data_IF_835414955195
#
_entry.id   IF_835414955195
#
_cell.length_a   1.000
_cell.length_b   1.000
_cell.length_c   1.000
_cell.angle_alpha   90.00
_cell.angle_beta   90.00
_cell.angle_gamma   90.00
#
_symmetry.space_group_name_H-M   'P 1'
#
loop_
_entity.id
_entity.type
_entity.pdbx_description
1 polymer ?
#
# COMPACT_ATOMS: atom_id res chain seq x y z
N UNK A 1 0.84 -13.14 -7.29
CA UNK A 1 0.02 -12.64 -6.89
C UNK A 1 -0.10 -10.77 -7.47
N UNK A 2 -0.60 -9.93 -8.12
CA UNK A 2 -0.13 -8.99 -8.41
C UNK A 2 -1.06 -7.99 -8.24
N UNK A 3 -1.35 -6.67 -8.12
CA UNK A 3 -2.18 -6.30 -8.42
C UNK A 3 -1.50 -4.45 -9.52
N UNK A 4 -2.65 -3.89 -10.20
CA UNK A 4 -2.18 -3.10 -11.12
C UNK A 4 -2.85 -1.94 -11.05
N UNK A 5 -2.57 -0.92 -10.24
CA UNK A 5 -3.53 0.48 -10.62
C UNK A 5 -3.61 0.96 -11.31
N UNK A 6 -4.22 1.54 -12.13
CA UNK A 6 -4.39 2.62 -13.76
C UNK A 6 -4.75 3.52 -13.16
N UNK A 7 -4.33 4.74 -13.69
CA UNK A 7 -4.59 5.98 -13.36
C UNK A 7 -5.79 6.55 -14.53
N UNK A 8 -6.36 7.19 -13.57
CA UNK A 8 -8.19 7.64 -14.50
C UNK A 8 -7.67 8.92 -15.43
N UNK A 9 -6.56 9.24 -15.29
CA UNK A 9 -6.64 10.31 -15.85
C UNK A 9 -5.56 10.41 -17.66
N UNK A 10 -4.72 9.34 -17.35
CA UNK A 10 -3.68 8.73 -18.25
C UNK A 10 -3.68 7.36 -18.26
N UNK A 11 -4.01 6.85 -19.33
CA UNK A 11 -3.84 4.99 -19.85
C UNK A 11 -2.18 4.58 -19.88
N UNK A 12 -1.17 5.57 -19.75
CA UNK A 12 0.17 5.44 -19.58
C UNK A 12 0.84 5.10 -17.67
N UNK A 13 0.34 6.01 -17.01
CA UNK A 13 0.56 5.75 -15.53
C UNK A 13 0.17 4.92 -14.74
N UNK A 14 0.97 4.03 -13.99
CA UNK A 14 0.01 2.58 -13.78
C UNK A 14 1.11 2.63 -12.36
N UNK A 15 1.14 1.94 -11.21
CA UNK A 15 1.65 1.57 -10.56
C UNK A 15 1.26 0.16 -10.51
N UNK A 16 2.24 -0.59 -10.21
CA UNK A 16 2.57 -2.08 -9.41
C UNK A 16 2.84 -2.67 -8.63
N UNK A 17 2.02 -3.57 -7.59
CA UNK A 17 2.33 -3.59 -6.05
C UNK A 17 1.90 -5.61 -6.64
N UNK A 18 3.18 -6.03 -6.03
CA UNK A 18 2.92 -8.02 -5.68
C UNK A 18 2.03 -7.53 -4.20
N UNK A 19 1.33 -8.97 -4.47
CA UNK A 19 0.41 -9.07 -2.94
C UNK A 19 1.04 -8.54 -1.75
N UNK A 20 2.64 -9.28 -1.79
CA UNK A 20 2.94 -8.89 -0.10
C UNK A 20 3.06 -7.68 0.33
N UNK A 21 3.91 -6.44 -0.38
CA UNK A 21 3.48 -5.41 -0.21
C UNK A 21 2.00 -4.68 -0.49
N UNK A 22 0.80 -5.13 -1.57
CA UNK A 22 0.12 -4.66 -1.34
C UNK A 22 -1.23 -4.94 -0.25
N UNK A 23 -0.74 -5.84 0.35
CA UNK A 23 -1.64 -5.87 1.54
C UNK A 23 -0.98 -5.44 3.05
N UNK A 24 0.24 -5.09 2.95
CA UNK A 24 0.94 -4.50 3.76
C UNK A 24 0.23 -2.80 3.79
N UNK A 25 0.49 -2.51 3.18
CA UNK A 25 -0.05 -0.99 2.58
C UNK A 25 -1.93 -1.15 3.10
N UNK A 26 -2.73 -1.89 2.41
CA UNK A 26 -3.57 -1.81 3.08
C UNK A 26 -4.29 -1.57 4.27
N UNK A 27 -3.66 -2.16 5.08
CA UNK A 27 -3.63 -2.11 6.62
C UNK A 27 -2.90 -0.65 6.95
N UNK A 28 -1.97 -0.31 6.40
CA UNK A 28 -1.80 1.08 6.61
C UNK A 28 -2.86 1.78 6.38
N UNK A 29 -3.37 2.04 5.27
CA UNK A 29 -4.24 2.90 4.47
C UNK A 29 -5.60 2.58 5.66
N UNK A 30 -6.02 1.44 5.75
CA UNK A 30 -6.79 1.17 6.96
C UNK A 30 -6.87 1.89 7.84
N UNK A 31 -5.48 1.88 8.87
CA UNK A 31 -5.26 2.61 9.53
C UNK A 31 -5.05 4.27 9.93
N UNK A 32 -5.16 4.79 9.07
CA UNK A 32 -4.90 6.31 8.29
C UNK A 32 -6.81 6.39 8.42
N UNK A 33 -7.22 5.50 8.18
CA UNK A 33 -9.46 6.04 8.06
C UNK A 33 -9.25 6.91 7.18
N UNK A 34 -8.92 6.79 6.21
CA UNK A 34 -9.08 7.94 5.27
C UNK A 34 -10.39 7.49 4.10
N UNK A 35 -10.56 6.32 3.98
CA UNK A 35 -11.84 5.40 3.15
C UNK A 35 -12.23 4.80 4.01
N UNK A 36 -13.35 4.33 3.27
CA UNK A 36 -14.31 3.45 3.88
C UNK A 36 -13.33 1.87 4.24
N UNK A 37 -13.70 1.07 5.01
CA UNK A 37 -12.83 -0.03 5.58
C UNK A 37 -13.76 -1.07 4.35
N UNK A 38 -14.81 -1.37 3.88
CA UNK A 38 -15.41 -1.49 2.99
C UNK A 38 -14.50 -1.29 1.86
N UNK A 39 -13.88 -0.34 1.02
CA UNK A 39 -13.29 0.19 -0.13
C UNK A 39 -11.87 -0.74 0.36
N UNK A 40 -11.39 -0.46 1.18
CA UNK A 40 -10.23 -1.15 1.44
C UNK A 40 -10.30 -2.73 1.49
N UNK A 41 -11.70 -3.21 1.58
CA UNK A 41 -11.21 -4.48 1.47
C UNK A 41 -11.66 -4.85 0.05
N UNK A 42 -12.36 -3.97 -0.39
CA UNK A 42 -12.48 -4.59 -2.30
C UNK A 42 -10.70 -4.01 -2.91
N UNK A 43 -10.29 -3.11 -2.79
CA UNK A 43 -8.91 -2.72 -3.32
C UNK A 43 -8.31 -4.42 -3.03
N UNK A 44 -8.42 -4.95 -2.08
CA UNK A 44 -7.71 -6.31 -1.89
C UNK A 44 -8.33 -7.62 -2.89
N UNK A 45 -9.14 -7.42 -3.40
CA UNK A 45 -8.97 -8.17 -3.95
C UNK A 45 -9.32 -8.08 -5.59
N UNK A 46 -8.51 -9.25 -6.34
CA UNK A 46 -8.52 -8.94 -7.87
C UNK A 46 -9.82 -8.81 -8.70
N UNK A 47 -9.78 -8.04 -10.00
CA UNK A 47 -11.22 -8.07 -11.01
C UNK A 47 -12.60 -7.15 -10.33
N UNK A 48 -12.08 -6.78 -8.92
CA UNK A 48 -13.39 -5.55 -8.65
C UNK A 48 -13.46 -4.38 -8.97
N UNK A 49 -12.23 -3.82 -10.18
CA UNK A 49 -12.13 -2.96 -10.70
C UNK A 49 -12.65 -1.18 -9.38
N UNK A 50 -11.88 -1.53 -8.12
CA UNK A 50 -12.03 -0.64 -7.10
C UNK A 50 -11.49 0.88 -7.46
N UNK A 51 -12.40 1.70 -7.56
CA UNK A 51 -11.97 3.21 -7.98
C UNK A 51 -11.63 4.01 -6.57
N UNK A 52 -10.35 4.85 -6.72
CA UNK A 52 -10.00 5.76 -5.42
C UNK A 52 -10.48 6.66 -6.64
N UNK A 53 -11.01 8.32 -5.93
CA UNK A 53 -11.46 9.05 -6.91
C UNK A 53 -10.04 10.49 -6.47
N UNK A 54 -9.93 11.64 -7.45
CA UNK A 54 -8.73 12.23 -6.99
C UNK A 54 -8.18 12.60 -5.56
N UNK A 55 -9.95 12.70 -4.52
CA UNK A 55 -8.99 13.76 -3.47
C UNK A 55 -8.74 12.62 -2.46
N UNK A 56 -9.66 11.14 -2.58
CA UNK A 56 -8.97 10.08 -1.95
C UNK A 56 -7.62 9.72 -1.97
N UNK A 57 -7.58 9.77 -3.34
CA UNK A 57 -6.08 9.33 -4.11
C UNK A 57 -5.14 10.26 -3.06
N UNK A 58 -5.22 11.37 -3.18
CA UNK A 58 -4.55 12.38 -2.52
C UNK A 58 -3.97 12.53 -1.02
N UNK A 59 -5.37 12.44 -0.83
CA UNK A 59 -5.35 12.09 0.68
C UNK A 59 -4.66 10.82 1.29
N UNK A 60 -4.58 9.82 0.61
CA UNK A 60 -3.98 8.86 0.86
C UNK A 60 -2.45 8.97 0.79
N UNK A 61 -1.79 9.63 -0.87
CA UNK A 61 -0.76 10.32 -0.98
C UNK A 61 0.15 11.37 0.43
N UNK A 62 -1.31 11.63 0.93
CA UNK A 62 -0.33 12.99 1.39
C UNK A 62 0.00 12.66 2.76
N UNK A 63 -0.93 11.44 3.45
CA UNK A 63 -1.07 11.05 4.82
C UNK A 63 0.29 9.76 4.63
N UNK A 64 0.70 9.35 3.26
CA UNK A 64 1.66 8.24 3.28
C UNK A 64 3.08 9.15 3.71
N UNK A 65 2.93 10.09 2.96
CA UNK A 65 3.99 10.54 3.11
C UNK A 65 4.56 11.56 4.20
N UNK A 66 3.36 12.26 4.93
CA UNK A 66 3.89 12.81 5.91
C UNK A 66 3.86 12.63 7.43
N UNK A 67 2.96 11.01 7.48
CA UNK A 67 2.45 10.70 9.08
C UNK A 67 3.47 8.84 8.90
N UNK A 68 3.59 8.46 7.88
CA UNK A 68 3.93 7.14 7.76
C UNK A 68 5.63 7.04 7.08
N UNK A 69 5.52 8.13 5.62
CA UNK A 69 7.35 7.76 5.37
C UNK A 69 8.51 8.61 6.38
N UNK A 70 7.97 9.43 7.33
CA UNK A 70 9.32 9.92 8.44
C UNK A 70 9.25 8.77 9.27
N UNK A 71 8.35 8.35 9.68
CA UNK A 71 8.23 6.61 10.60
C UNK A 71 9.28 5.76 10.22
N UNK A 72 9.58 5.70 8.82
CA UNK A 72 9.84 4.20 8.22
C UNK A 72 11.51 4.85 7.63
N UNK A 73 12.49 4.74 8.04
CA UNK A 73 13.94 5.71 7.47
C UNK A 73 14.00 4.32 6.72
N UNK A 74 15.00 4.73 5.63
CA UNK A 74 15.33 4.03 4.66
C UNK A 74 15.41 2.49 4.06
N UNK A 75 15.80 2.10 4.91
CA UNK A 75 16.63 0.85 5.18
C UNK A 75 15.11 -0.18 6.52
N UNK A 76 14.02 0.57 6.80
CA UNK A 76 13.01 -0.34 7.53
C UNK A 76 11.71 -0.49 6.97
N UNK A 77 11.13 -1.40 7.44
CA UNK A 77 9.87 -1.93 6.72
C UNK A 77 8.87 -2.19 7.71
N UNK A 78 7.11 -1.97 7.15
CA UNK A 78 6.16 -1.74 8.23
C UNK A 78 6.11 -3.17 7.54
N UNK A 79 4.86 -4.12 8.82
CA UNK A 79 4.50 -5.38 7.99
C UNK A 79 3.07 -5.28 8.19
N UNK A 80 2.22 -6.37 7.85
CA UNK A 80 1.01 -5.89 8.17
C UNK A 80 -0.06 -5.47 9.40
N UNK A 81 1.02 -6.24 10.32
CA UNK A 81 0.58 -5.98 11.43
C UNK A 81 0.68 -4.29 12.19
N UNK A 82 1.35 -3.50 11.57
CA UNK A 82 2.00 -1.86 11.30
C UNK A 82 3.13 -1.67 12.19
N UNK A 83 3.52 -2.97 12.78
CA UNK A 83 4.77 -2.90 13.68
C UNK A 83 6.14 -2.45 12.12
N UNK A 84 6.98 -1.57 12.83
CA UNK A 84 8.29 -1.61 12.04
C UNK A 84 9.82 -2.26 12.75
N UNK A 85 10.22 -2.70 11.83
CA UNK A 85 11.42 -3.20 11.68
C UNK A 85 12.77 -3.05 10.83
N UNK A 86 13.65 -3.18 11.22
CA UNK A 86 14.98 -2.73 10.58
C UNK A 86 15.72 -4.19 9.91
N UNK A 87 14.89 -5.26 10.30
CA UNK A 87 15.85 -6.52 9.45
C UNK A 87 15.28 -6.33 7.89
N UNK A 88 16.33 -6.78 7.41
CA UNK A 88 16.41 -7.17 6.05
C UNK A 88 15.04 -7.98 5.62
N UNK A 89 14.51 -8.04 4.47
CA UNK A 89 13.74 -9.16 3.96
C UNK A 89 14.87 -10.31 3.53
N UNK A 90 14.63 -11.38 4.46
CA UNK A 90 15.58 -12.80 4.52
C UNK A 90 14.91 -13.95 3.11
N UNK A 91 13.54 -13.53 2.88
CA UNK A 91 12.84 -14.37 2.06
C UNK A 91 12.42 -15.52 2.95
N UNK A 92 12.51 -15.64 4.25
CA UNK A 92 11.47 -16.26 5.27
C UNK A 92 10.16 -16.36 4.99
N UNK A 93 9.62 -17.54 4.59
CA UNK A 93 7.86 -17.74 4.72
C UNK A 93 7.57 -18.45 6.09
N UNK A 94 6.84 -17.38 6.84
CA UNK A 94 6.06 -17.82 7.89
C UNK A 94 4.97 -18.82 7.71
N UNK A 95 4.79 -19.96 7.81
CA UNK A 95 3.63 -20.61 8.13
C UNK A 95 2.77 -20.87 9.09
N UNK A 96 3.25 -20.32 10.54
CA UNK A 96 2.22 -20.27 11.52
C UNK A 96 1.45 -18.95 11.36
N UNK A 97 0.66 -19.24 12.26
CA UNK A 97 -0.97 -18.46 11.49
C UNK A 97 -0.68 -17.38 12.29
N UNK A 98 -0.22 -17.53 13.72
CA UNK A 98 0.31 -16.52 14.15
C UNK A 98 1.82 -15.70 13.95
N UNK A 99 2.15 -16.11 13.25
CA UNK A 99 3.83 -15.09 12.14
C UNK A 99 3.20 -14.72 10.85
N UNK A 100 2.06 -15.18 10.06
CA UNK A 100 2.18 -15.07 8.95
C UNK A 100 2.04 -14.03 8.08
N UNK A 101 1.49 -12.92 9.65
CA UNK A 101 1.73 -11.55 9.13
C UNK A 101 2.80 -11.00 8.86
N UNK A 102 4.40 -11.39 8.81
CA UNK A 102 5.15 -11.41 8.73
C UNK A 102 5.72 -11.36 7.09
N UNK A 103 5.31 -12.30 6.29
CA UNK A 103 4.80 -12.21 5.21
C UNK A 103 4.36 -10.91 4.29
N UNK A 104 4.27 -10.32 5.20
CA UNK A 104 3.50 -8.72 4.06
C UNK A 104 4.59 -7.83 4.96
N UNK A 105 5.22 -6.80 3.53
CA UNK A 105 6.03 -5.73 4.60
C UNK A 105 6.08 -4.82 3.43
N UNK A 106 6.03 -3.57 3.78
CA UNK A 106 6.65 -2.42 2.42
C UNK A 106 7.58 -1.38 2.83
N UNK A 107 8.46 -1.36 2.48
CA UNK A 107 9.72 -0.70 2.26
C UNK A 107 9.68 1.25 2.64
N UNK A 108 10.05 2.16 3.34
CA UNK A 108 10.32 3.19 2.63
C UNK A 108 10.29 3.77 1.44
N UNK A 109 11.18 3.20 0.61
CA UNK A 109 11.34 3.13 -1.12
C UNK A 109 9.80 2.73 -1.91
N UNK A 110 9.38 1.93 -1.18
CA UNK A 110 7.59 1.43 -1.86
C UNK A 110 6.86 2.43 -1.53
N UNK A 111 6.76 2.66 -0.37
CA UNK A 111 5.62 3.74 0.13
C UNK A 111 5.97 5.11 -0.38
N UNK A 112 7.20 5.86 -0.59
CA UNK A 112 7.61 6.70 -1.16
C UNK A 112 6.72 6.76 -2.38
N UNK A 113 7.54 5.64 -3.23
CA UNK A 113 6.85 5.69 -4.74
C UNK A 113 5.15 5.11 -4.82
N UNK A 114 4.54 4.98 -4.19
CA UNK A 114 3.15 4.97 -3.99
C UNK A 114 2.53 6.10 -3.35
N UNK A 115 2.95 6.96 -2.67
CA UNK A 115 2.92 7.98 -2.18
C UNK A 115 3.01 9.18 -3.55
N UNK A 116 4.06 9.24 -4.31
CA UNK A 116 3.97 9.92 -5.26
C UNK A 116 2.98 9.57 -6.52
N UNK A 117 2.71 8.32 -6.79
CA UNK A 117 1.67 7.45 -7.44
C UNK A 117 0.17 8.20 -7.35
N UNK A 118 -0.23 7.93 -6.26
CA UNK A 118 -1.17 8.44 -5.20
C UNK A 118 -1.60 10.30 -5.70
N UNK A 119 -0.28 10.79 -5.71
CA UNK A 119 -0.36 12.01 -5.43
C UNK A 119 -0.41 13.14 -6.84
N UNK A 120 -0.05 12.14 -7.85
CA UNK A 120 0.40 12.48 -9.34
C UNK A 120 -1.20 11.84 -10.26
N UNK A 121 -1.64 11.03 -9.63
CA UNK A 121 -2.74 10.18 -10.02
C UNK A 121 -4.21 11.29 -10.21
N UNK A 122 -5.16 11.02 -11.25
CA UNK A 122 -6.70 11.53 -11.34
C UNK A 122 -7.54 11.01 -10.49
N UNK A 123 -6.82 9.79 -9.60
CA UNK A 123 -7.87 9.05 -9.16
C UNK A 123 -6.81 7.65 -10.05
N UNK A 124 -7.51 6.54 -8.99
CA UNK A 124 -7.02 5.42 -9.53
C UNK A 124 -8.36 4.27 -9.55
N UNK A 125 -8.15 3.08 -10.71
CA UNK A 125 -8.67 1.67 -10.47
C UNK A 125 -7.58 0.90 -10.40
N UNK A 126 -7.90 -0.47 -9.12
CA UNK A 126 -7.43 -1.31 -8.86
C UNK A 126 -8.37 -2.83 -9.24
#
# INVERSE_FOLDING_TARGET
>A
MSFTLHDMGSENFEFSANVWNWKAVLEVIKDLDIISESKVRQMGYNAMGTKIDLEEAHLIGEALRDEILPKLTPNKRIYADLSITDEPDDMTLFKDADEMWKNYSVGHDWIRDFAEFCLRSKGFQV
#
